data_IF_603786572253
#
_entry.id   IF_603786572253
#
_cell.length_a   1.000
_cell.length_b   1.000
_cell.length_c   1.000
_cell.angle_alpha   90.00
_cell.angle_beta   90.00
_cell.angle_gamma   90.00
#
_symmetry.space_group_name_H-M   'P 1'
#
loop_
_entity.id
_entity.type
_entity.pdbx_description
1 polymer ?
#
# COMPACT_ATOMS: atom_id res chain seq x y z
N UNK A 1 48.33 11.79 -0.41
CA UNK A 1 49.03 13.16 -0.23
C UNK A 1 47.71 14.01 0.20
N UNK A 2 48.14 14.95 0.49
CA UNK A 2 46.68 16.26 0.28
C UNK A 2 47.53 17.56 -0.17
N UNK A 3 47.34 18.23 -0.75
CA UNK A 3 47.11 19.33 -1.62
C UNK A 3 46.06 20.59 -1.68
N UNK A 4 46.53 22.09 -1.00
CA UNK A 4 45.80 23.23 -0.97
C UNK A 4 45.76 23.38 -2.67
N UNK A 5 44.33 23.47 -2.95
CA UNK A 5 44.19 24.02 -4.77
C UNK A 5 44.42 25.43 -4.44
N UNK A 6 44.97 26.20 -5.85
CA UNK A 6 44.25 27.60 -5.99
C UNK A 6 43.32 28.52 -5.82
N UNK A 7 42.43 27.99 -5.96
CA UNK A 7 40.69 27.73 -5.73
C UNK A 7 40.36 27.66 -3.99
N UNK A 8 41.31 27.33 -3.83
CA UNK A 8 40.77 27.29 -1.88
C UNK A 8 40.43 26.11 -1.40
N UNK A 9 40.05 25.22 -2.52
CA UNK A 9 39.75 23.67 -2.06
C UNK A 9 40.88 22.64 -1.65
N UNK A 10 41.02 21.79 -1.02
CA UNK A 10 41.82 21.20 -0.59
C UNK A 10 41.97 19.21 -1.68
N UNK A 11 42.44 18.86 -2.12
CA UNK A 11 42.55 17.85 -2.67
C UNK A 11 43.10 16.61 -2.02
N UNK A 12 42.63 15.76 -1.32
CA UNK A 12 42.98 14.32 -1.27
C UNK A 12 43.40 13.41 -2.39
N UNK A 13 44.20 12.68 -2.60
CA UNK A 13 44.71 11.40 -3.53
C UNK A 13 44.91 10.17 -3.03
N UNK A 14 44.07 9.20 -3.63
CA UNK A 14 44.71 7.82 -3.52
C UNK A 14 45.19 7.21 -4.96
N UNK A 15 45.79 5.90 -4.82
CA UNK A 15 45.59 4.74 -6.26
C UNK A 15 44.90 3.92 -5.64
N UNK A 16 44.26 3.83 -7.10
CA UNK A 16 43.65 1.77 -6.34
C UNK A 16 43.62 1.47 -7.96
N UNK A 17 44.11 0.63 -8.79
CA UNK A 17 43.88 -0.61 -9.52
C UNK A 17 45.12 0.78 -10.65
N UNK A 18 45.90 1.12 -9.55
CA UNK A 18 46.93 1.56 -10.69
C UNK A 18 46.60 3.23 -11.27
N UNK A 19 44.82 3.64 -11.46
CA UNK A 19 44.72 4.73 -11.68
C UNK A 19 44.38 5.49 -10.03
N UNK A 20 44.93 7.25 -10.54
CA UNK A 20 44.24 7.95 -9.21
C UNK A 20 43.62 8.55 -9.52
N UNK A 21 42.80 8.67 -8.00
CA UNK A 21 41.00 9.63 -7.51
C UNK A 21 41.56 10.35 -6.75
N UNK A 22 41.05 11.90 -7.17
CA UNK A 22 41.05 12.85 -6.25
C UNK A 22 39.87 12.95 -5.56
N UNK A 23 39.91 13.51 -4.70
CA UNK A 23 38.69 13.83 -3.28
C UNK A 23 38.83 15.66 -3.10
N UNK A 24 37.97 16.20 -3.65
CA UNK A 24 38.05 17.78 -2.88
C UNK A 24 36.94 17.91 -2.19
N UNK A 25 37.59 18.68 -1.10
CA UNK A 25 36.60 19.69 -0.08
C UNK A 25 36.71 21.33 0.12
N UNK A 26 35.71 21.54 1.12
CA UNK A 26 36.45 22.71 1.42
C UNK A 26 37.57 23.11 2.58
N UNK A 27 37.31 21.43 3.72
CA UNK A 27 38.36 21.79 4.54
C UNK A 27 39.28 20.61 4.24
N UNK A 28 40.46 20.88 4.75
CA UNK A 28 41.36 19.67 4.62
C UNK A 28 41.27 18.17 5.22
N UNK A 29 40.62 18.03 6.67
CA UNK A 29 39.90 17.14 7.05
C UNK A 29 38.49 16.30 6.66
N UNK A 30 37.89 17.28 5.88
CA UNK A 30 37.00 16.55 4.83
C UNK A 30 37.42 15.97 3.69
N UNK A 31 38.53 16.35 3.18
CA UNK A 31 39.34 15.81 1.74
C UNK A 31 39.27 14.98 2.29
N UNK A 32 40.72 14.53 3.54
CA UNK A 32 41.28 13.19 3.96
C UNK A 32 39.51 11.96 3.97
N UNK A 33 39.01 12.63 5.29
CA UNK A 33 37.32 11.79 5.03
C UNK A 33 36.77 11.14 4.54
N UNK A 34 36.89 11.88 3.17
CA UNK A 34 36.32 11.39 1.70
C UNK A 34 37.18 10.12 0.93
N UNK A 35 38.27 10.83 0.90
CA UNK A 35 39.61 9.35 0.74
C UNK A 35 39.39 7.96 1.58
N UNK A 36 39.35 8.50 2.42
CA UNK A 36 39.61 7.25 3.83
C UNK A 36 38.51 6.52 3.91
N UNK A 37 36.96 7.17 3.61
CA UNK A 37 35.68 6.24 3.21
C UNK A 37 35.71 5.54 1.76
N UNK A 38 36.57 6.12 0.83
CA UNK A 38 36.52 5.24 -0.03
C UNK A 38 37.23 3.88 -0.14
N UNK A 39 38.39 4.40 0.48
CA UNK A 39 39.14 3.00 0.41
C UNK A 39 38.68 2.51 1.56
N UNK A 40 38.62 2.47 2.55
CA UNK A 40 37.62 1.56 3.35
C UNK A 40 36.79 0.93 2.56
N UNK A 41 35.90 1.67 1.80
CA UNK A 41 34.66 0.94 0.68
C UNK A 41 34.97 0.08 0.15
N UNK A 42 36.56 0.40 -0.64
CA UNK A 42 37.51 -0.42 -1.57
C UNK A 42 37.95 -1.85 -1.13
N UNK A 43 38.06 -2.09 0.10
CA UNK A 43 38.93 -2.33 0.38
C UNK A 43 37.94 -3.74 1.70
N UNK A 44 36.40 -3.21 1.89
CA UNK A 44 35.20 -3.90 2.46
C UNK A 44 34.85 -4.72 1.32
N UNK A 45 34.58 -4.27 0.07
CA UNK A 45 33.61 -4.83 -1.22
C UNK A 45 34.98 -4.51 -2.53
N UNK A 46 35.95 -5.55 -2.24
CA UNK A 46 37.07 -5.98 -3.53
C UNK A 46 36.31 -5.94 -5.44
N UNK A 47 35.10 -6.52 -5.23
CA UNK A 47 34.71 -7.42 -5.92
C UNK A 47 33.11 -6.41 -7.16
N UNK A 48 32.85 -5.14 -5.95
CA UNK A 48 31.53 -4.15 -6.57
C UNK A 48 32.22 -3.85 -7.66
N UNK A 49 31.37 -4.13 -8.46
CA UNK A 49 31.75 -3.61 -9.78
C UNK A 49 31.68 -1.85 -9.78
N UNK A 50 32.78 -1.35 -10.32
CA UNK A 50 32.62 0.50 -10.16
C UNK A 50 31.48 0.79 -11.28
N UNK A 51 31.29 -0.05 -12.40
CA UNK A 51 29.76 0.23 -12.86
C UNK A 51 28.78 -0.15 -13.03
N UNK A 52 28.16 -0.61 -11.94
CA UNK A 52 27.30 -1.04 -11.84
C UNK A 52 26.05 -0.69 -11.98
N UNK A 53 25.24 -0.44 -12.97
CA UNK A 53 24.38 0.09 -13.42
C UNK A 53 22.96 0.09 -12.59
N UNK A 54 21.88 1.02 -12.62
CA UNK A 54 21.05 1.31 -11.49
C UNK A 54 20.15 0.04 -11.79
N UNK A 55 20.05 -0.53 -13.22
CA UNK A 55 18.66 -1.79 -13.19
C UNK A 55 19.58 -2.82 -12.56
N UNK A 56 20.93 -3.42 -12.56
CA UNK A 56 21.49 -4.56 -11.64
C UNK A 56 21.33 -4.03 -10.63
N UNK A 57 21.85 -2.48 -10.30
CA UNK A 57 21.54 -2.50 -8.65
C UNK A 57 19.85 -2.65 -8.02
N UNK A 58 19.11 -2.30 -9.04
CA UNK A 58 17.89 -2.39 -8.48
C UNK A 58 17.38 -3.57 -8.51
N UNK A 59 17.97 -4.85 -9.45
CA UNK A 59 17.40 -6.27 -8.99
C UNK A 59 17.93 -6.76 -7.80
N UNK A 60 19.61 -6.85 -7.86
CA UNK A 60 20.15 -7.01 -6.51
C UNK A 60 19.55 -6.69 -5.54
N UNK A 61 19.20 -5.28 -5.06
CA UNK A 61 18.74 -4.91 -3.91
C UNK A 61 16.85 -5.57 -3.95
N UNK A 62 16.56 -6.01 -4.79
CA UNK A 62 15.34 -6.90 -4.77
C UNK A 62 15.62 -7.93 -4.19
N UNK A 63 16.64 -8.82 -4.63
CA UNK A 63 16.79 -10.16 -4.06
C UNK A 63 17.35 -9.44 -2.52
N UNK A 64 18.08 -8.97 -2.06
CA UNK A 64 18.38 -8.83 -0.97
C UNK A 64 17.20 -8.97 -0.05
N UNK A 65 15.97 -8.08 -0.38
CA UNK A 65 14.96 -7.41 0.56
C UNK A 65 14.23 -8.47 0.54
N UNK A 66 14.14 -9.72 -0.37
CA UNK A 66 13.10 -10.31 -0.62
C UNK A 66 12.59 -11.55 0.66
N UNK A 67 13.50 -11.67 1.86
CA UNK A 67 13.26 -11.87 2.96
C UNK A 67 12.35 -11.43 3.99
N UNK A 68 12.70 -9.54 3.88
CA UNK A 68 12.54 -8.86 4.85
C UNK A 68 11.19 -7.81 4.52
N UNK A 69 10.50 -7.90 3.04
CA UNK A 69 8.90 -7.33 3.09
C UNK A 69 8.05 -8.93 2.64
N UNK A 70 6.90 -8.41 2.65
CA UNK A 70 5.60 -9.06 2.50
C UNK A 70 5.82 -9.34 0.43
N UNK A 71 5.67 -11.27 0.24
CA UNK A 71 5.63 -11.19 -0.54
C UNK A 71 4.89 -10.28 -1.82
N UNK A 72 3.83 -10.20 -1.61
CA UNK A 72 3.06 -8.72 -2.23
C UNK A 72 3.58 -6.98 -2.28
N UNK A 73 4.34 -6.56 -1.38
CA UNK A 73 5.26 -5.80 -1.36
C UNK A 73 6.33 -5.71 -2.21
N UNK A 74 7.04 -6.93 -2.42
CA UNK A 74 8.25 -7.56 -3.31
C UNK A 74 7.30 -7.37 -4.62
N UNK A 75 6.31 -8.18 -5.06
CA UNK A 75 6.01 -8.39 -6.03
C UNK A 75 5.56 -6.29 -6.56
N UNK A 76 4.81 -5.79 -5.94
CA UNK A 76 4.80 -4.42 -5.96
C UNK A 76 5.80 -3.45 -6.12
N UNK A 77 7.02 -3.99 -5.46
CA UNK A 77 8.41 -2.96 -6.00
C UNK A 77 8.90 -3.93 -6.92
N UNK A 78 9.14 -5.29 -7.46
CA UNK A 78 9.09 -5.54 -9.07
C UNK A 78 8.83 -4.87 -9.99
N UNK A 79 7.26 -4.73 -9.85
CA UNK A 79 6.66 -4.33 -10.82
C UNK A 79 6.79 -2.73 -11.09
N UNK A 80 6.76 -1.61 -9.94
CA UNK A 80 7.40 -0.18 -10.66
C UNK A 80 8.66 -0.35 -10.75
N UNK A 81 9.37 -0.95 -10.30
CA UNK A 81 10.80 -0.68 -10.90
C UNK A 81 11.60 -1.08 -12.16
N UNK A 82 10.62 -1.91 -13.13
CA UNK A 82 10.02 -2.34 -13.92
C UNK A 82 10.47 -0.47 -14.79
N UNK A 83 9.57 0.42 -14.17
CA UNK A 83 9.64 1.81 -14.91
C UNK A 83 11.20 2.10 -15.29
N UNK A 84 12.28 1.48 -13.91
CA UNK A 84 13.29 2.18 -13.80
C UNK A 84 14.54 0.94 -15.23
N UNK A 85 14.46 -0.40 -14.49
CA UNK A 85 15.20 -1.26 -15.13
C UNK A 85 15.28 -1.68 -16.55
N UNK A 86 13.81 -1.80 -16.97
CA UNK A 86 13.76 -1.61 -18.67
C UNK A 86 13.36 -0.10 -19.72
N UNK A 87 14.15 0.83 -18.92
CA UNK A 87 14.33 2.16 -19.82
C UNK A 87 15.68 2.48 -19.78
N UNK A 88 15.97 3.78 -20.38
CA UNK A 88 17.47 4.08 -20.68
C UNK A 88 17.89 4.54 -19.34
N UNK A 89 17.00 4.95 -18.49
CA UNK A 89 17.86 5.57 -17.22
C UNK A 89 18.69 4.42 -16.54
N UNK A 90 17.76 3.15 -16.28
CA UNK A 90 18.17 1.88 -15.66
C UNK A 90 19.75 1.45 -16.46
N UNK A 91 20.03 2.02 -17.64
CA UNK A 91 21.57 1.63 -18.21
C UNK A 91 22.60 2.88 -17.90
N UNK A 92 22.60 3.31 -16.55
CA UNK A 92 23.53 4.42 -16.52
C UNK A 92 24.29 4.00 -15.37
N UNK A 93 25.38 4.33 -15.06
CA UNK A 93 25.89 3.78 -14.18
C UNK A 93 25.60 4.52 -12.86
N UNK A 94 25.49 3.85 -11.59
CA UNK A 94 25.12 4.55 -10.10
C UNK A 94 25.87 5.95 -10.01
N UNK A 95 27.60 5.90 -10.39
CA UNK A 95 28.23 7.13 -10.12
C UNK A 95 28.00 7.95 -11.32
N UNK A 96 27.31 7.89 -12.12
CA UNK A 96 26.71 9.10 -13.82
C UNK A 96 25.73 9.30 -13.34
N UNK A 97 24.90 8.60 -12.15
CA UNK A 97 23.62 9.60 -11.63
C UNK A 97 24.12 10.56 -11.37
N UNK A 98 22.64 11.59 -12.11
CA UNK A 98 22.36 12.91 -11.28
C UNK A 98 21.25 13.57 -11.07
N UNK A 99 20.53 14.32 -9.68
CA UNK A 99 19.33 15.09 -10.08
C UNK A 99 19.03 15.02 -11.19
N UNK A 100 19.48 15.64 -12.30
CA UNK A 100 19.01 16.13 -13.47
C UNK A 100 18.44 14.91 -14.39
N UNK A 101 19.48 13.73 -14.06
CA UNK A 101 18.28 12.69 -15.05
C UNK A 101 17.58 12.12 -14.25
N UNK A 102 16.58 12.30 -13.10
CA UNK A 102 15.88 12.26 -12.45
C UNK A 102 14.45 13.12 -12.87
N UNK A 103 15.24 13.86 -12.52
CA UNK A 103 14.07 15.11 -12.99
C UNK A 103 13.10 15.22 -14.50
N UNK A 104 14.14 14.88 -15.54
CA UNK A 104 13.78 14.75 -16.70
C UNK A 104 13.24 12.92 -17.24
N UNK A 105 13.12 12.48 -16.00
CA UNK A 105 12.76 11.25 -16.50
C UNK A 105 11.19 11.32 -16.08
N UNK A 106 11.13 11.90 -14.85
CA UNK A 106 9.67 11.90 -14.01
C UNK A 106 8.93 12.51 -14.85
N UNK A 107 9.25 14.07 -15.77
CA UNK A 107 8.58 14.57 -16.33
C UNK A 107 8.20 13.83 -17.84
N UNK A 108 9.00 12.85 -18.12
CA UNK A 108 9.09 11.91 -19.07
C UNK A 108 7.85 11.17 -19.06
N UNK A 109 7.85 10.04 -17.74
CA UNK A 109 6.80 9.27 -17.47
C UNK A 109 5.61 9.61 -17.00
N UNK A 110 5.52 10.97 -16.54
CA UNK A 110 4.14 12.25 -16.87
C UNK A 110 3.68 12.37 -17.97
N UNK A 111 4.55 13.05 -18.85
CA UNK A 111 4.17 13.12 -20.24
C UNK A 111 3.77 11.95 -21.00
N UNK A 112 3.96 10.58 -20.87
CA UNK A 112 3.57 9.12 -21.09
C UNK A 112 2.45 8.84 -20.78
N UNK A 113 1.42 9.71 -19.72
CA UNK A 113 0.25 9.62 -19.33
C UNK A 113 0.27 8.69 -17.81
N UNK A 114 1.50 8.21 -17.86
CA UNK A 114 1.26 7.85 -16.07
C UNK A 114 1.16 8.69 -15.00
N UNK A 115 -0.31 8.31 -14.34
CA UNK A 115 -0.56 8.65 -12.94
C UNK A 115 0.56 9.37 -12.51
N UNK A 116 0.51 10.66 -11.72
CA UNK A 116 1.06 11.30 -10.36
C UNK A 116 1.88 10.39 -9.53
N UNK A 117 0.42 9.33 -9.13
CA UNK A 117 0.57 8.35 -7.97
C UNK A 117 1.85 7.28 -8.34
N UNK A 118 1.66 6.80 -9.70
CA UNK A 118 2.85 5.92 -10.09
C UNK A 118 4.02 6.46 -10.43
N UNK A 119 4.32 7.21 -10.61
CA UNK A 119 5.35 8.36 -10.77
C UNK A 119 5.90 8.69 -9.38
N UNK A 120 5.15 8.70 -8.48
CA UNK A 120 5.00 9.45 -7.10
C UNK A 120 5.88 8.25 -6.07
N UNK A 121 5.32 6.96 -6.64
CA UNK A 121 5.49 5.62 -5.95
C UNK A 121 6.96 5.26 -6.59
N UNK A 122 6.80 5.16 -7.95
CA UNK A 122 8.14 4.90 -8.45
C UNK A 122 9.76 5.77 -7.90
N UNK A 123 9.53 6.80 -7.51
CA UNK A 123 10.44 7.73 -7.07
C UNK A 123 10.81 7.38 -5.42
N UNK A 124 9.19 6.87 -4.58
CA UNK A 124 9.68 6.76 -3.26
C UNK A 124 10.60 4.93 -3.42
N UNK A 125 10.38 3.88 -4.37
CA UNK A 125 11.07 3.00 -4.38
C UNK A 125 12.35 2.64 -4.57
N UNK A 126 12.64 3.55 -6.03
CA UNK A 126 13.89 4.06 -6.41
C UNK A 126 14.84 4.68 -5.65
N UNK A 127 14.31 5.50 -4.71
CA UNK A 127 14.22 6.52 -3.50
C UNK A 127 15.36 5.59 -2.11
N UNK A 128 14.65 4.40 -2.23
CA UNK A 128 14.66 3.21 -1.00
C UNK A 128 16.07 2.30 -1.28
N UNK A 129 15.81 1.89 -2.66
CA UNK A 129 16.99 1.48 -3.08
C UNK A 129 18.27 1.99 -3.24
N UNK A 130 18.33 3.42 -3.45
CA UNK A 130 19.68 4.40 -3.67
C UNK A 130 19.98 4.43 -1.91
N UNK A 131 19.07 4.76 -1.34
CA UNK A 131 19.42 4.74 0.08
C UNK A 131 20.26 3.56 0.75
N UNK A 132 19.76 1.93 0.20
CA UNK A 132 20.68 1.10 0.40
C UNK A 132 21.97 1.50 0.03
N UNK A 133 22.05 1.61 -1.28
CA UNK A 133 23.20 1.90 -2.25
C UNK A 133 24.26 2.90 -1.18
N UNK A 134 23.93 3.56 -0.64
CA UNK A 134 24.47 4.53 0.42
C UNK A 134 24.98 3.81 1.36
N UNK A 135 24.37 3.23 1.98
CA UNK A 135 24.66 2.79 3.12
C UNK A 135 25.73 1.07 2.72
N UNK A 136 25.36 1.09 1.90
CA UNK A 136 26.56 -0.41 1.27
C UNK A 136 27.60 0.41 0.73
N UNK A 137 27.44 1.51 0.91
CA UNK A 137 28.80 2.56 0.11
C UNK A 137 29.53 2.28 -1.30
N UNK A 138 28.13 1.75 -2.11
CA UNK A 138 28.35 2.01 -3.60
C UNK A 138 28.57 3.39 -3.97
N UNK A 139 27.65 4.10 -3.59
CA UNK A 139 27.80 5.85 -3.80
C UNK A 139 27.59 7.02 -2.61
N UNK A 140 28.30 7.78 -3.05
CA UNK A 140 28.72 8.39 -1.69
C UNK A 140 27.30 9.50 -1.27
N UNK A 141 26.35 9.45 -2.13
CA UNK A 141 24.73 10.47 -1.88
C UNK A 141 24.10 10.01 -3.04
N UNK A 142 22.88 9.79 -2.42
CA UNK A 142 21.89 9.67 -3.12
C UNK A 142 20.95 10.43 -4.35
N UNK A 143 21.41 10.77 -5.46
CA UNK A 143 20.96 11.51 -6.40
C UNK A 143 19.81 11.86 -6.15
N UNK A 144 18.79 10.95 -5.81
CA UNK A 144 16.77 11.31 -5.73
C UNK A 144 16.56 12.07 -4.34
N UNK A 145 17.64 12.29 -3.33
CA UNK A 145 17.38 13.27 -2.23
C UNK A 145 17.12 14.72 -2.59
N UNK A 146 17.63 14.81 -3.49
CA UNK A 146 17.72 16.80 -4.40
C UNK A 146 16.34 16.75 -5.33
N UNK A 147 15.74 15.59 -5.62
CA UNK A 147 14.65 15.85 -6.32
C UNK A 147 12.92 15.46 -5.69
N UNK A 148 12.45 16.63 -5.80
CA UNK A 148 11.28 16.45 -5.58
C UNK A 148 10.20 15.63 -5.95
N UNK A 149 9.71 14.72 -5.02
CA UNK A 149 8.51 14.08 -5.58
C UNK A 149 7.26 14.29 -6.37
N UNK A 150 6.74 13.98 -7.40
CA UNK A 150 6.23 14.75 -8.01
C UNK A 150 4.61 14.31 -7.10
N UNK A 151 4.08 15.88 -7.32
CA UNK A 151 2.57 16.04 -6.13
C UNK A 151 1.93 15.33 -7.09
N UNK A 152 1.03 14.75 -5.93
CA UNK A 152 -0.15 13.74 -6.15
C UNK A 152 -1.66 14.43 -5.58
N UNK A 153 -1.97 14.79 -6.85
CA UNK A 153 -3.36 15.78 -6.16
C UNK A 153 -4.05 14.72 -5.11
N UNK A 154 -4.48 14.92 -4.14
CA UNK A 154 -5.51 14.39 -3.25
C UNK A 154 -6.47 14.62 -3.68
N UNK A 155 -7.06 12.81 -3.92
CA UNK A 155 -8.21 12.41 -4.76
C UNK A 155 -9.44 12.49 -3.38
N UNK A 156 -10.29 13.23 -2.94
CA UNK A 156 -11.05 13.10 -1.52
C UNK A 156 -11.73 11.37 -1.96
N UNK A 157 -11.69 10.84 -1.34
CA UNK A 157 -12.82 9.69 -1.16
C UNK A 157 -13.79 10.36 -0.97
N UNK A 158 -15.13 9.83 -1.76
CA UNK A 158 -16.65 10.12 -1.52
C UNK A 158 -17.32 9.08 -0.85
N UNK A 159 -18.40 8.94 0.01
CA UNK A 159 -18.90 8.53 0.63
C UNK A 159 -20.05 8.11 -0.23
N UNK A 160 -20.76 6.93 -0.67
CA UNK A 160 -21.93 7.10 -1.14
C UNK A 160 -22.94 6.83 -0.44
N UNK A 161 -24.15 7.89 -1.76
CA UNK A 161 -25.48 7.85 -0.80
C UNK A 161 -26.02 6.41 -0.53
N UNK A 162 -27.47 6.39 0.44
CA UNK A 162 -28.54 5.45 0.35
C UNK A 162 -28.88 4.59 -1.21
N UNK A 163 -28.92 5.90 -1.98
CA UNK A 163 -29.85 5.77 -3.45
C UNK A 163 -28.52 4.89 -4.39
N UNK A 164 -27.67 5.76 -3.93
CA UNK A 164 -26.43 4.97 -4.56
C UNK A 164 -26.00 3.68 -4.56
N UNK A 165 -25.75 3.20 -3.39
CA UNK A 165 -25.77 2.06 -2.70
C UNK A 165 -26.72 0.93 -3.24
N UNK A 166 -28.20 1.48 -3.06
CA UNK A 166 -29.07 0.65 -3.69
C UNK A 166 -29.39 0.71 -4.92
N UNK A 167 -29.04 1.36 -6.15
CA UNK A 167 -28.82 1.36 -7.55
C UNK A 167 -27.57 0.50 -7.78
N UNK A 168 -26.34 0.61 -6.89
CA UNK A 168 -25.36 -0.65 -7.38
C UNK A 168 -25.67 -2.15 -6.78
N UNK A 169 -26.53 -2.34 -5.92
CA UNK A 169 -26.96 -3.48 -5.19
C UNK A 169 -27.76 -4.06 -6.27
N UNK A 170 -28.62 -3.52 -6.97
CA UNK A 170 -29.77 -3.64 -8.12
C UNK A 170 -28.52 -4.39 -9.52
N UNK A 171 -27.47 -3.72 -9.94
CA UNK A 171 -26.85 -4.44 -10.79
C UNK A 171 -25.83 -5.48 -10.55
N UNK A 172 -26.05 -6.45 -9.08
CA UNK A 172 -25.03 -7.54 -8.62
C UNK A 172 -25.98 -8.40 -8.67
N UNK A 173 -26.10 -9.38 -10.03
CA UNK A 173 -27.06 -10.36 -10.11
C UNK A 173 -26.30 -11.63 -8.98
N UNK A 174 -24.94 -11.93 -9.24
CA UNK A 174 -24.60 -12.91 -8.25
C UNK A 174 -24.91 -12.64 -6.70
N UNK A 175 -25.65 -13.44 -6.41
CA UNK A 175 -26.32 -14.00 -4.72
C UNK A 175 -25.42 -13.52 -3.32
N UNK A 176 -23.74 -14.24 -3.65
CA UNK A 176 -22.99 -14.52 -2.74
C UNK A 176 -22.30 -13.15 -2.71
N UNK A 177 -22.04 -12.45 -4.14
CA UNK A 177 -21.83 -11.00 -3.81
C UNK A 177 -21.89 -9.98 -3.75
N UNK A 178 -23.46 -9.62 -3.67
CA UNK A 178 -24.10 -9.08 -3.21
C UNK A 178 -24.51 -9.32 -1.58
N UNK A 179 -24.31 -10.39 -0.92
CA UNK A 179 -24.39 -10.31 0.21
C UNK A 179 -22.86 -9.85 0.92
N UNK A 180 -21.87 -10.42 0.03
CA UNK A 180 -20.71 -9.44 0.41
C UNK A 180 -20.39 -8.01 0.73
N UNK A 181 -21.11 -7.32 -0.60
CA UNK A 181 -21.14 -6.22 -0.73
C UNK A 181 -21.75 -5.02 0.65
N UNK A 182 -23.16 -5.84 0.41
CA UNK A 182 -23.66 -5.64 2.07
C UNK A 182 -23.55 -5.54 3.21
N UNK A 183 -22.63 -7.01 3.29
CA UNK A 183 -22.17 -6.94 4.82
C UNK A 183 -20.58 -5.88 5.14
N UNK A 184 -20.05 -5.86 3.77
CA UNK A 184 -19.26 -4.53 3.59
C UNK A 184 -19.82 -3.60 4.43
N UNK A 185 -20.68 -2.95 3.66
CA UNK A 185 -21.20 -1.61 4.00
C UNK A 185 -21.36 -1.73 5.47
N UNK A 186 -22.30 -2.26 6.21
CA UNK A 186 -22.44 -2.67 7.63
C UNK A 186 -21.29 -2.64 8.80
N UNK A 187 -19.83 -4.01 8.29
CA UNK A 187 -18.79 -3.96 9.29
C UNK A 187 -17.77 -3.09 8.86
N UNK A 188 -17.60 -2.61 7.53
CA UNK A 188 -16.51 -1.92 7.19
C UNK A 188 -15.33 -2.49 6.95
N UNK A 189 -15.43 -4.05 7.47
CA UNK A 189 -14.32 -4.52 6.94
C UNK A 189 -14.03 -4.80 5.57
N UNK A 190 -12.25 -4.78 5.34
CA UNK A 190 -11.64 -4.53 4.47
C UNK A 190 -12.01 -6.21 3.69
N UNK A 191 -11.91 -6.11 2.23
CA UNK A 191 -12.29 -7.01 0.71
C UNK A 191 -11.21 -8.49 1.40
N UNK A 192 -10.50 -8.36 1.57
CA UNK A 192 -9.44 -9.63 2.48
C UNK A 192 -9.53 -9.98 3.63
N UNK A 193 -10.56 -9.25 4.67
CA UNK A 193 -10.73 -10.05 5.97
C UNK A 193 -11.89 -10.75 5.34
N UNK A 194 -13.22 -10.03 4.52
CA UNK A 194 -14.32 -10.63 4.35
C UNK A 194 -14.26 -12.06 3.92
N UNK A 195 -13.17 -12.15 2.49
CA UNK A 195 -12.98 -13.12 2.04
C UNK A 195 -12.47 -14.42 2.89
N UNK A 196 -11.42 -13.59 4.38
CA UNK A 196 -11.17 -14.62 4.82
C UNK A 196 -12.06 -15.05 6.04
N UNK A 197 -13.38 -14.55 5.99
CA UNK A 197 -13.55 -14.60 7.44
C UNK A 197 -14.54 -16.28 7.39
N UNK A 198 -14.28 -16.95 8.67
CA UNK A 198 -14.99 -18.46 8.99
C UNK A 198 -16.25 -18.38 9.36
N UNK A 199 -16.82 -19.59 9.70
CA UNK A 199 -17.67 -19.52 10.46
C UNK A 199 -17.77 -19.68 11.97
N UNK A 200 -16.07 -20.33 12.74
CA UNK A 200 -16.14 -19.87 13.68
C UNK A 200 -15.67 -18.51 14.12
N UNK A 201 -15.25 -18.15 13.71
CA UNK A 201 -15.13 -16.70 14.00
C UNK A 201 -16.31 -16.00 13.95
N UNK A 202 -17.67 -16.42 13.95
CA UNK A 202 -19.10 -15.83 13.72
C UNK A 202 -19.87 -16.20 15.19
N UNK A 203 -19.79 -15.48 16.04
CA UNK A 203 -20.71 -15.85 17.02
C UNK A 203 -21.91 -14.90 17.19
N UNK A 204 -23.15 -16.00 16.36
CA UNK A 204 -24.60 -15.50 16.30
C UNK A 204 -25.28 -15.01 17.46
N UNK A 205 -24.90 -15.79 18.93
CA UNK A 205 -25.73 -15.68 19.99
C UNK A 205 -25.21 -14.35 20.86
N UNK A 206 -23.91 -13.90 20.97
CA UNK A 206 -23.38 -12.62 20.84
C UNK A 206 -23.56 -11.64 20.28
N UNK A 207 -23.77 -11.76 18.47
CA UNK A 207 -23.82 -10.93 17.78
C UNK A 207 -22.95 -10.60 17.48
N UNK A 208 -21.17 -11.05 17.06
CA UNK A 208 -20.11 -10.56 16.80
C UNK A 208 -19.33 -11.25 15.52
N UNK A 209 -18.29 -10.71 15.17
CA UNK A 209 -17.77 -11.47 14.42
C UNK A 209 -16.03 -10.90 14.74
N UNK A 210 -15.16 -12.26 14.08
CA UNK A 210 -13.91 -11.30 14.83
C UNK A 210 -13.15 -11.87 13.90
N UNK A 211 -11.99 -10.59 13.40
CA UNK A 211 -11.23 -10.58 12.34
C UNK A 211 -9.75 -11.48 12.42
N UNK A 212 -9.97 -12.72 11.70
CA UNK A 212 -8.81 -12.94 12.69
C UNK A 212 -7.68 -13.98 11.47
N UNK A 213 -7.85 -13.70 10.06
CA UNK A 213 -7.12 -14.01 8.88
C UNK A 213 -7.75 -13.14 7.79
N UNK A 214 -7.17 -13.64 6.78
CA UNK A 214 -7.20 -12.63 5.42
C UNK A 214 -7.10 -13.23 3.84
N UNK A 215 -7.84 -12.99 3.06
CA UNK A 215 -7.37 -13.76 1.88
C UNK A 215 -6.90 -12.87 1.09
N UNK A 216 -5.52 -13.62 0.73
CA UNK A 216 -5.00 -12.79 -0.16
C UNK A 216 -4.66 -13.42 -1.84
N UNK A 217 -4.45 -12.54 -2.84
CA UNK A 217 -4.07 -13.14 -4.21
C UNK A 217 -2.06 -13.61 -4.29
N UNK A 218 -2.56 -14.35 -4.50
CA UNK A 218 -1.23 -15.42 -5.21
C UNK A 218 -1.16 -15.44 -6.41
N UNK A 219 -0.10 -15.06 -6.84
CA UNK A 219 0.66 -15.37 -8.40
C UNK A 219 -0.89 -14.59 -9.54
N UNK A 220 -1.46 -13.23 -8.99
CA UNK A 220 -2.53 -12.82 -9.90
C UNK A 220 -3.47 -13.29 -10.24
N UNK A 221 -3.54 -14.41 -9.66
CA UNK A 221 -5.24 -15.03 -10.30
C UNK A 221 -5.91 -16.21 -8.57
N UNK A 222 -4.97 -17.00 -7.92
CA UNK A 222 -5.13 -18.01 -6.71
C UNK A 222 -5.20 -17.12 -5.66
N UNK A 223 -6.37 -17.98 -4.84
CA UNK A 223 -6.81 -17.16 -3.12
C UNK A 223 -6.15 -17.86 -2.42
N UNK A 224 -5.48 -17.06 -1.89
CA UNK A 224 -4.78 -17.59 -0.35
C UNK A 224 -5.34 -17.45 0.85
N UNK A 225 -5.77 -18.25 2.14
CA UNK A 225 -5.92 -17.91 3.45
C UNK A 225 -4.21 -17.77 4.08
N UNK A 226 -4.28 -16.70 4.42
CA UNK A 226 -3.48 -16.23 5.81
C UNK A 226 -3.51 -15.83 7.04
N UNK A 227 -3.27 -16.51 7.75
CA UNK A 227 -3.57 -16.52 9.36
C UNK A 227 -2.62 -15.39 9.94
N UNK A 228 -1.54 -14.83 8.84
CA UNK A 228 -1.04 -13.39 9.82
C UNK A 228 -2.17 -12.14 8.92
N UNK A 229 -2.59 -11.60 10.04
CA UNK A 229 -3.11 -10.12 10.02
C UNK A 229 -1.49 -9.05 10.27
N UNK A 230 -1.37 -8.15 9.31
CA UNK A 230 0.11 -7.40 8.92
C UNK A 230 0.37 -6.61 10.09
N UNK A 231 -0.65 -6.08 11.02
CA UNK A 231 -0.58 -5.41 12.46
C UNK A 231 -1.06 -6.56 13.94
N UNK A 232 -0.91 -6.32 14.72
CA UNK A 232 -2.20 -6.30 16.03
C UNK A 232 -3.16 -5.67 15.99
N UNK A 233 -3.28 -3.99 15.33
CA UNK A 233 -4.76 -3.78 15.23
C UNK A 233 -5.36 -4.34 14.61
N UNK A 234 -4.90 -5.33 13.49
CA UNK A 234 -5.64 -5.92 12.26
C UNK A 234 -6.51 -7.00 13.19
N UNK A 235 -6.31 -7.60 14.52
CA UNK A 235 -7.34 -8.35 15.09
C UNK A 235 -8.08 -8.08 15.99
N UNK A 236 -9.79 -7.97 15.98
CA UNK A 236 -10.67 -6.64 16.35
C UNK A 236 -11.78 -7.87 16.30
N UNK A 237 -13.00 -7.75 17.51
CA UNK A 237 -13.84 -8.34 17.16
C UNK A 237 -14.80 -7.08 16.88
N UNK A 238 -16.03 -7.11 15.80
CA UNK A 238 -17.30 -6.45 15.56
C UNK A 238 -18.41 -6.96 15.98
N UNK A 239 -18.98 -6.01 16.91
CA UNK A 239 -20.49 -6.12 16.73
C UNK A 239 -21.45 -5.88 15.67
N UNK A 240 -22.49 -6.89 15.39
CA UNK A 240 -23.52 -6.69 14.37
C UNK A 240 -24.62 -6.92 14.60
N UNK A 241 -25.65 -6.53 14.27
CA UNK A 241 -26.85 -6.00 13.79
C UNK A 241 -27.73 -7.40 13.21
N UNK A 242 -29.04 -7.31 14.00
CA UNK A 242 -30.22 -8.25 13.63
C UNK A 242 -29.98 -8.92 12.28
N UNK A 243 -30.21 -7.34 11.24
CA UNK A 243 -30.06 -7.36 10.04
C UNK A 243 -29.20 -8.20 9.49
N UNK A 244 -27.68 -8.30 10.13
CA UNK A 244 -26.30 -8.79 9.57
C UNK A 244 -26.46 -10.18 10.45
N UNK A 245 -27.05 -10.99 11.32
CA UNK A 245 -27.21 -12.08 11.57
C UNK A 245 -28.21 -12.83 10.81
N UNK A 246 -29.46 -11.65 10.27
CA UNK A 246 -29.88 -12.59 9.13
C UNK A 246 -29.96 -12.76 8.04
N UNK A 247 -28.81 -11.92 7.36
CA UNK A 247 -27.85 -11.64 6.31
C UNK A 247 -26.98 -12.86 6.10
N UNK A 248 -26.62 -13.34 7.48
CA UNK A 248 -25.23 -14.56 7.77
C UNK A 248 -25.97 -15.98 7.91
N UNK A 249 -27.47 -15.80 8.75
CA UNK A 249 -27.98 -17.28 8.60
C UNK A 249 -28.42 -17.41 6.92
N UNK A 250 -28.81 -16.86 6.01
CA UNK A 250 -28.98 -17.01 4.70
C UNK A 250 -28.12 -17.63 3.97
N UNK A 251 -26.96 -17.06 4.39
CA UNK A 251 -25.25 -17.60 3.87
C UNK A 251 -25.21 -18.70 3.90
N UNK A 252 -25.57 -19.28 5.52
CA UNK A 252 -24.65 -20.33 6.21
C UNK A 252 -25.65 -21.40 5.41
N UNK A 253 -27.22 -21.25 5.49
CA UNK A 253 -27.95 -21.95 4.68
C UNK A 253 -27.98 -22.19 3.16
N UNK A 254 -27.32 -21.07 2.38
CA UNK A 254 -26.76 -21.39 1.21
C UNK A 254 -25.55 -21.77 0.88
N UNK A 255 -24.53 -21.92 1.85
CA UNK A 255 -23.40 -23.29 2.10
C UNK A 255 -23.69 -24.24 2.19
N UNK A 256 -24.45 -24.21 3.10
CA UNK A 256 -25.55 -25.78 3.37
C UNK A 256 -25.74 -27.04 2.18
N UNK A 257 -26.77 -25.91 1.41
CA UNK A 257 -26.63 -26.61 0.00
C UNK A 257 -25.96 -26.79 -0.81
N UNK A 258 -24.69 -25.65 -0.72
CA UNK A 258 -23.57 -26.12 -2.09
C UNK A 258 -23.39 -27.68 -1.03
N UNK A 259 -22.51 -27.75 -0.35
CA UNK A 259 -21.84 -28.86 0.48
C UNK A 259 -22.92 -30.05 0.22
N UNK A 260 -24.34 -30.07 0.51
CA UNK A 260 -25.18 -31.46 -0.39
C UNK A 260 -24.75 -31.23 -1.76
N UNK A 261 -24.56 -30.74 -2.66
CA UNK A 261 -24.45 -31.25 -4.17
C UNK A 261 -23.29 -31.31 -4.81
N UNK A 262 -22.25 -30.75 -3.74
CA UNK A 262 -20.74 -31.14 -3.56
C UNK A 262 -20.17 -31.90 -2.81
N UNK A 263 -20.44 -33.47 -2.58
CA UNK A 263 -19.85 -34.10 -1.47
C UNK A 263 -18.37 -34.52 -1.27
N UNK A 264 -17.85 -34.42 -2.33
CA UNK A 264 -16.47 -34.59 -2.44
C UNK A 264 -15.30 -33.35 -2.49
N UNK A 265 -16.24 -32.28 -2.02
CA UNK A 265 -15.23 -30.85 -1.51
C UNK A 265 -15.22 -30.93 -0.08
N UNK A 266 -13.98 -30.82 0.46
CA UNK A 266 -13.05 -30.99 1.57
C UNK A 266 -13.96 -29.75 2.47
N UNK A 267 -13.91 -29.58 3.68
CA UNK A 267 -14.22 -29.19 4.79
C UNK A 267 -13.69 -27.75 4.49
N UNK A 268 -14.87 -26.64 4.07
CA UNK A 268 -14.96 -25.30 3.91
C UNK A 268 -15.63 -24.58 5.02
N UNK A 269 -14.46 -23.67 6.21
CA UNK A 269 -15.34 -23.27 7.06
C UNK A 269 -15.64 -21.76 6.64
N UNK A 270 -14.93 -21.04 5.61
CA UNK A 270 -15.52 -19.86 4.77
C UNK A 270 -17.06 -19.55 4.89
N UNK A 271 -17.18 -18.03 5.33
CA UNK A 271 -18.73 -17.67 5.64
C UNK A 271 -18.68 -17.28 3.67
N UNK A 272 -18.00 -16.77 3.32
CA UNK A 272 -17.83 -16.18 1.71
C UNK A 272 -17.41 -17.25 0.94
N UNK A 273 -17.78 -18.41 0.23
CA UNK A 273 -16.98 -19.63 -0.45
C UNK A 273 -17.23 -19.38 -1.83
N UNK A 274 -16.64 -19.29 -2.62
CA UNK A 274 -16.95 -19.72 -4.14
C UNK A 274 -17.97 -20.62 -4.60
N UNK A 275 -18.61 -20.92 -5.49
CA UNK A 275 -19.58 -22.26 -5.66
C UNK A 275 -19.09 -23.08 -5.61
N UNK A 276 -17.81 -23.17 -5.95
CA UNK A 276 -17.05 -24.79 -5.78
C UNK A 276 -16.77 -24.74 -3.96
N UNK A 277 -16.77 -24.16 -3.13
CA UNK A 277 -16.80 -23.92 -1.83
C UNK A 277 -15.17 -24.00 -1.79
N UNK A 278 -14.23 -23.12 -2.66
CA UNK A 278 -13.06 -22.72 -2.41
C UNK A 278 -12.89 -20.89 -2.20
N UNK A 279 -11.94 -20.67 -1.61
CA UNK A 279 -11.61 -19.25 -1.69
C UNK A 279 -12.20 -18.54 -2.80
N UNK A 280 -12.85 -16.91 -2.50
CA UNK A 280 -12.76 -16.99 -4.09
C UNK A 280 -11.85 -15.35 -4.11
N UNK A 281 -10.91 -15.49 -4.92
CA UNK A 281 -10.31 -14.28 -5.24
C UNK A 281 -10.55 -13.30 -5.57
N UNK A 282 -9.97 -12.79 -4.54
CA UNK A 282 -10.11 -11.09 -4.60
C UNK A 282 -10.09 -10.03 -5.67
N UNK A 283 -9.40 -10.50 -6.85
CA UNK A 283 -9.63 -9.80 -7.95
C UNK A 283 -10.83 -10.18 -8.65
N UNK A 284 -11.67 -11.24 -8.66
CA UNK A 284 -12.91 -11.31 -9.26
C UNK A 284 -13.93 -10.66 -8.76
N UNK A 285 -13.96 -10.25 -7.14
CA UNK A 285 -14.95 -9.76 -7.12
C UNK A 285 -14.20 -7.89 -6.97
N UNK A 286 -13.05 -7.55 -7.21
CA UNK A 286 -12.92 -6.27 -7.40
C UNK A 286 -13.45 -6.19 -8.58
N UNK A 287 -12.96 -6.90 -9.70
CA UNK A 287 -13.37 -6.64 -10.99
C UNK A 287 -15.14 -6.93 -11.13
N UNK A 288 -16.26 -7.88 -10.58
CA UNK A 288 -17.73 -7.49 -10.71
C UNK A 288 -18.02 -6.48 -9.76
N UNK A 289 -17.44 -6.01 -8.56
CA UNK A 289 -17.77 -4.91 -7.80
C UNK A 289 -17.45 -3.56 -9.28
N UNK A 290 -16.53 -3.49 -9.71
CA UNK A 290 -16.30 -1.97 -10.58
C UNK A 290 -17.33 -2.52 -11.91
N UNK A 291 -17.46 -3.43 -12.28
CA UNK A 291 -18.55 -2.96 -12.94
C UNK A 291 -20.11 -3.07 -12.93
N UNK A 292 -20.07 -3.53 -11.78
CA UNK A 292 -21.58 -3.01 -10.98
C UNK A 292 -21.75 -1.35 -10.56
N UNK A 293 -20.96 -0.76 -10.37
CA UNK A 293 -20.10 0.41 -10.24
C UNK A 293 -20.36 1.19 -11.28
N UNK A 294 -19.78 1.05 -12.57
CA UNK A 294 -19.56 1.71 -13.75
C UNK A 294 -21.53 1.34 -14.40
N UNK A 295 -22.43 0.43 -14.37
CA UNK A 295 -23.18 -0.16 -14.18
C UNK A 295 -24.18 0.93 -14.03
N UNK A 296 -23.88 1.16 -12.61
CA UNK A 296 -24.60 2.14 -11.79
C UNK A 296 -24.67 3.50 -12.27
N UNK A 297 -23.74 3.91 -13.18
CA UNK A 297 -23.18 5.28 -13.49
C UNK A 297 -22.50 6.15 -12.65
N UNK A 298 -21.47 5.11 -11.87
CA UNK A 298 -20.72 5.47 -10.51
C UNK A 298 -19.18 5.01 -10.90
N UNK A 299 -18.46 5.35 -11.83
CA UNK A 299 -17.03 4.34 -12.34
C UNK A 299 -16.01 4.87 -11.62
N UNK A 300 -16.31 5.73 -10.90
CA UNK A 300 -14.95 5.95 -9.89
C UNK A 300 -14.82 5.90 -8.35
N UNK A 301 -15.92 4.74 -8.50
CA UNK A 301 -15.87 3.86 -6.95
C UNK A 301 -15.47 2.35 -7.12
N UNK A 302 -15.02 1.66 -5.58
CA UNK A 302 -14.45 0.23 -6.00
C UNK A 302 -15.72 0.20 -4.96
N UNK A 303 -14.63 -1.34 -4.69
CA UNK A 303 -14.83 -2.33 -3.33
C UNK A 303 -14.48 -1.65 -2.16
N UNK A 304 -13.38 -0.86 -2.26
CA UNK A 304 -13.18 0.12 -0.78
C UNK A 304 -14.00 1.23 -0.32
N UNK A 305 -14.58 1.43 -1.40
CA UNK A 305 -15.47 2.76 -1.11
C UNK A 305 -16.39 2.16 -0.19
N UNK A 306 -17.05 1.00 -0.46
CA UNK A 306 -18.15 0.73 0.66
C UNK A 306 -17.55 0.65 2.69
N UNK A 307 -16.40 0.66 2.31
CA UNK A 307 -15.74 0.98 3.69
C UNK A 307 -15.42 2.09 4.18
N UNK A 308 -15.31 3.52 3.37
CA UNK A 308 -15.11 4.63 3.54
C UNK A 308 -16.87 4.99 3.83
N UNK A 309 -17.62 4.58 2.96
CA UNK A 309 -18.88 5.42 3.42
C UNK A 309 -19.61 4.46 4.76
N UNK A 310 -19.35 3.11 4.98
CA UNK A 310 -19.45 2.80 6.35
C UNK A 310 -18.69 3.83 7.63
N UNK A 311 -17.30 3.91 6.96
CA UNK A 311 -16.30 5.14 7.93
C UNK A 311 -17.30 6.66 8.48
N UNK A 312 -18.05 7.17 6.94
CA UNK A 312 -18.38 8.20 7.16
C UNK A 312 -19.83 8.26 7.47
N UNK A 313 -20.70 7.21 7.49
CA UNK A 313 -21.82 7.28 7.93
C UNK A 313 -22.13 7.67 9.54
N UNK A 314 -21.45 6.39 10.41
CA UNK A 314 -20.95 6.16 11.37
C UNK A 314 -20.40 7.25 12.15
N UNK A 315 -19.55 8.42 11.87
CA UNK A 315 -19.21 9.61 11.86
C UNK A 315 -20.22 10.60 11.68
N UNK A 316 -20.84 11.05 10.87
CA UNK A 316 -22.08 11.75 10.62
C UNK A 316 -23.61 11.42 11.20
N UNK A 317 -23.37 9.59 11.72
CA UNK A 317 -24.12 9.32 12.89
C UNK A 317 -23.89 10.13 14.42
N UNK A 318 -22.64 10.65 14.95
CA UNK A 318 -22.31 10.98 16.08
C UNK A 318 -21.00 10.16 16.42
N UNK A 319 -20.88 9.30 16.05
CA UNK A 319 -19.86 7.64 16.67
C UNK A 319 -18.68 8.83 16.58
N UNK A 320 -18.49 7.98 18.47
CA UNK A 320 -16.66 8.78 18.17
C UNK A 320 -15.60 8.12 17.45
N UNK A 321 -14.84 9.11 16.59
CA UNK A 321 -13.83 8.54 16.08
C UNK A 321 -12.70 7.25 15.96
N UNK A 322 -12.72 7.45 17.77
CA UNK A 322 -11.92 6.71 17.72
C UNK A 322 -12.34 5.27 18.20
N UNK A 323 -13.89 5.04 18.12
CA UNK A 323 -14.42 3.63 18.24
C UNK A 323 -14.39 3.48 16.77
N UNK A 324 -15.30 4.44 15.49
CA UNK A 324 -14.64 3.79 14.31
C UNK A 324 -13.75 3.62 13.81
N UNK A 325 -12.39 4.13 14.39
CA UNK A 325 -10.88 4.00 13.98
C UNK A 325 -10.78 2.15 14.48
N UNK A 326 -10.86 1.71 15.76
CA UNK A 326 -11.07 0.65 16.02
C UNK A 326 -11.65 -0.84 15.39
N UNK A 327 -13.14 -0.22 15.27
CA UNK A 327 -13.90 -0.66 13.96
C UNK A 327 -13.66 -1.10 12.97
N UNK A 328 -13.05 -0.03 12.51
CA UNK A 328 -12.12 -0.15 11.12
C UNK A 328 -11.15 -1.10 11.22
N UNK A 329 -10.28 -1.04 12.07
CA UNK A 329 -8.63 -1.22 12.35
C UNK A 329 -7.67 -0.75 11.29
N UNK A 330 -8.07 0.80 11.73
CA UNK A 330 -6.77 1.83 11.05
C UNK A 330 -5.49 1.60 11.96
N UNK A 331 -4.46 1.56 11.50
CA UNK A 331 -3.46 1.63 12.06
C UNK A 331 -3.08 3.28 12.22
N UNK A 332 -3.61 3.94 11.66
CA UNK A 332 -3.18 5.28 11.91
C UNK A 332 -4.23 5.97 12.29
N UNK A 333 -4.52 7.02 13.05
CA UNK A 333 -5.82 8.24 13.63
C UNK A 333 -6.17 8.90 12.24
N UNK A 334 -4.64 9.15 11.74
CA UNK A 334 -4.87 10.35 10.31
C UNK A 334 -6.20 10.17 9.32
N UNK A 335 -6.01 8.38 9.07
CA UNK A 335 -7.18 8.30 8.01
C UNK A 335 -8.31 8.39 8.67
N UNK A 336 -8.53 8.00 9.53
CA UNK A 336 -10.37 8.25 10.27
C UNK A 336 -10.57 10.07 10.21
N UNK A 337 -8.99 10.62 10.65
CA UNK A 337 -9.44 12.33 10.82
C UNK A 337 -9.48 12.75 9.78
N UNK A 338 -8.77 12.15 8.66
CA UNK A 338 -9.26 13.07 7.52
C UNK A 338 -10.53 12.49 6.91
N UNK A 339 -11.05 11.73 7.07
CA UNK A 339 -13.24 11.65 7.11
C UNK A 339 -13.56 12.42 7.91
N UNK A 340 -13.04 12.13 9.04
CA UNK A 340 -14.09 12.93 10.20
C UNK A 340 -14.30 14.47 9.92
N UNK A 341 -12.65 15.24 9.40
CA UNK A 341 -12.42 16.86 9.00
C UNK A 341 -13.80 17.33 8.08
N UNK A 342 -13.98 16.02 6.60
CA UNK A 342 -14.64 16.66 6.05
C UNK A 342 -15.99 16.39 6.00
N UNK A 343 -16.87 15.67 7.36
CA UNK A 343 -17.82 15.08 7.70
C UNK A 343 -18.25 16.05 8.10
N UNK A 344 -18.33 16.50 8.88
CA UNK A 344 -19.02 18.01 10.59
C UNK A 344 -18.35 19.34 9.67
N UNK A 345 -18.62 19.60 8.92
CA UNK A 345 -18.85 20.67 8.45
C UNK A 345 -20.19 21.39 9.87
N UNK A 346 -19.45 22.54 10.30
CA UNK A 346 -20.21 23.50 11.71
C UNK A 346 -20.12 22.45 13.04
N UNK A 347 -18.75 21.53 12.94
CA UNK A 347 -18.63 21.22 14.82
C UNK A 347 -17.90 22.35 15.31
N UNK A 348 -17.17 23.39 14.58
CA UNK A 348 -16.91 24.50 15.27
C UNK A 348 -18.17 25.55 16.08
N UNK A 349 -19.35 25.21 15.44
CA UNK A 349 -20.70 26.02 15.63
C UNK A 349 -21.35 25.46 16.85
N UNK A 350 -21.12 24.28 16.41
CA UNK A 350 -21.48 23.01 17.76
C UNK A 350 -21.00 23.28 19.01
N UNK A 351 -19.37 23.65 18.88
CA UNK A 351 -18.78 23.63 20.04
C UNK A 351 -18.83 24.38 20.54
N UNK A 352 -18.99 25.70 19.80
CA UNK A 352 -19.04 27.54 20.15
C UNK A 352 -20.65 27.60 21.23
N UNK A 353 -21.97 26.51 20.66
CA UNK A 353 -23.13 26.36 21.58
C UNK A 353 -23.05 25.66 22.87
N UNK A 354 -22.61 24.39 22.86
CA UNK A 354 -21.81 24.04 23.99
C UNK A 354 -21.11 24.45 25.11
N UNK A 355 -19.70 25.31 24.29
CA UNK A 355 -19.52 25.91 25.48
C UNK A 355 -20.27 27.59 26.16
N UNK A 356 -21.63 27.58 25.18
CA UNK A 356 -22.18 28.81 25.90
C UNK A 356 -22.93 28.21 27.22
N UNK A 357 -23.43 26.85 26.54
CA UNK A 357 -24.20 26.42 27.80
C UNK A 357 -23.69 25.90 29.04
N UNK A 358 -22.10 25.80 28.87
CA UNK A 358 -21.74 25.89 30.30
C UNK A 358 -21.16 27.31 31.03
N UNK A 359 -21.76 28.52 30.64
CA UNK A 359 -21.09 29.66 31.04
C UNK A 359 -22.66 29.92 31.94
#
# INVERSE_FOLDING_TARGET
>A
MVRKRKDGYYAATCRVEGKKKFFYAATRREAVAKRDMYLARVKQYPDLDKHITLSEWCSAWLETIASDVSPKTHESYTTVLKHITERPIGARTLEDLRPVHFRTYWQDMLASGLSPRTVAYCHTVTSTALKQAVLDGVIPSNPLAAVKKPHVPHTRAMALTREQLEAVFARISNPILLRICRFAVVTGMRRSEILGLRWQDVNFSRKTVSVNQTCLVRDGRSAVITKSTKTSSSRRTLSIDDATISLLRVQKAYCLRMKLHLPDYGPCDLVFPSENLTPICPNNVTHDVKAAFKAAGLPHFSFHSFRHTSATLLLQAGVNYKVVQQRLGHSSCATTMDIYAHVMPGADEEAARIADSIL
#
